data_IF_384431853835
#
_entry.id   IF_384431853835
#
_cell.length_a   1.000
_cell.length_b   1.000
_cell.length_c   1.000
_cell.angle_alpha   90.00
_cell.angle_beta   90.00
_cell.angle_gamma   90.00
#
_symmetry.space_group_name_H-M   'P 1'
#
loop_
_entity.id
_entity.type
_entity.pdbx_description
1 polymer ?
#
# COMPACT_ATOMS: atom_id res chain seq x y z
N UNK A 1 -7.18 -9.98 1.24
CA UNK A 1 -5.81 -10.01 0.72
C UNK A 1 -5.27 -9.78 1.86
N UNK A 2 -3.79 -10.02 2.03
CA UNK A 2 -3.14 -9.95 3.39
C UNK A 2 -2.07 -9.09 2.22
N UNK A 3 -1.87 -7.75 3.00
CA UNK A 3 -0.84 -7.33 3.08
C UNK A 3 0.24 -7.20 4.01
N UNK A 4 1.10 -7.99 3.16
CA UNK A 4 2.76 -7.93 4.15
C UNK A 4 3.81 -6.35 3.68
N UNK A 5 4.04 -5.89 5.09
CA UNK A 5 4.86 -4.70 4.90
C UNK A 5 6.63 -5.26 5.12
N UNK A 6 7.24 -4.93 4.05
CA UNK A 6 8.51 -5.64 3.90
C UNK A 6 9.41 -5.29 4.57
N UNK A 7 10.52 -5.82 5.02
CA UNK A 7 11.70 -5.31 6.48
C UNK A 7 12.64 -5.05 5.36
N UNK A 8 12.65 -3.94 5.17
CA UNK A 8 14.49 -3.51 4.68
C UNK A 8 15.54 -3.34 5.40
N UNK A 9 16.52 -4.25 5.63
CA UNK A 9 17.49 -4.39 6.59
C UNK A 9 18.55 -4.61 5.09
N UNK A 10 19.91 -3.81 5.98
CA UNK A 10 21.53 -4.15 5.15
C UNK A 10 21.43 -5.17 5.08
N UNK A 11 22.02 -6.27 3.45
CA UNK A 11 22.47 -7.56 3.21
C UNK A 11 20.99 -8.26 2.76
N UNK A 12 19.75 -7.31 2.66
CA UNK A 12 18.71 -8.23 2.45
C UNK A 12 18.84 -8.40 0.70
N UNK A 13 18.20 -9.92 0.39
CA UNK A 13 18.14 -9.82 -1.31
C UNK A 13 16.50 -9.38 -1.62
N UNK A 14 17.06 -7.93 -2.70
CA UNK A 14 16.02 -7.57 -3.27
C UNK A 14 15.17 -8.56 -4.29
N UNK A 15 13.92 -8.48 -3.94
CA UNK A 15 13.10 -9.21 -4.77
C UNK A 15 12.06 -8.39 -5.12
N UNK A 16 11.41 -8.88 -6.67
CA UNK A 16 10.26 -8.22 -6.94
C UNK A 16 8.95 -7.95 -6.05
N UNK A 17 8.75 -9.13 -5.38
CA UNK A 17 7.59 -9.14 -4.54
C UNK A 17 7.40 -8.27 -3.13
N UNK A 18 8.54 -7.46 -3.15
CA UNK A 18 9.31 -7.06 -1.66
C UNK A 18 8.18 -5.27 -2.21
N UNK A 19 8.75 -4.99 -4.35
CA UNK A 19 7.69 -4.20 -4.12
C UNK A 19 6.64 -4.02 -4.45
N UNK A 20 6.26 -4.93 -4.69
CA UNK A 20 4.65 -5.30 -4.85
C UNK A 20 3.89 -5.28 -3.91
N UNK A 21 4.84 -5.30 -2.74
CA UNK A 21 4.03 -5.31 -1.88
C UNK A 21 3.79 -4.32 -0.92
N UNK A 22 4.88 -3.38 -1.25
CA UNK A 22 5.04 -1.79 -0.28
C UNK A 22 3.85 -0.79 -1.63
N UNK A 23 4.23 -1.08 -3.30
CA UNK A 23 3.03 -0.49 -3.33
C UNK A 23 1.87 -0.60 -3.13
N UNK A 24 1.11 -1.63 -2.70
CA UNK A 24 -0.23 -2.39 -2.58
C UNK A 24 -0.04 -1.35 -1.43
N UNK A 25 0.63 -1.44 -0.29
CA UNK A 25 0.44 -0.52 1.48
C UNK A 25 0.29 0.97 1.06
N UNK A 26 0.71 1.29 0.17
CA UNK A 26 1.00 2.95 -0.51
C UNK A 26 -0.34 2.63 -0.56
N UNK A 27 -0.86 2.49 -1.87
CA UNK A 27 -2.11 2.81 -2.37
C UNK A 27 -3.51 2.49 -1.46
N UNK A 28 -2.77 1.36 -0.32
CA UNK A 28 -3.98 1.28 0.93
C UNK A 28 -3.99 2.07 1.95
N UNK A 29 -2.79 2.97 2.12
CA UNK A 29 -2.95 4.10 3.49
C UNK A 29 -3.42 5.35 2.68
N UNK A 30 -3.06 5.49 1.06
CA UNK A 30 -3.76 6.42 0.62
C UNK A 30 -5.18 6.73 0.19
N UNK A 31 -5.79 5.86 0.13
CA UNK A 31 -7.27 4.92 0.28
C UNK A 31 -8.02 5.06 1.62
N UNK A 32 -7.10 4.58 2.62
CA UNK A 32 -7.35 5.32 4.36
C UNK A 32 -7.90 6.17 4.82
N UNK A 33 -6.90 7.47 3.95
CA UNK A 33 -6.54 8.46 5.09
C UNK A 33 -8.05 9.60 3.60
N UNK A 34 -7.80 9.22 2.34
CA UNK A 34 -9.05 9.51 1.73
C UNK A 34 -10.20 9.51 1.85
N UNK A 35 -10.72 8.01 2.79
CA UNK A 35 -11.91 7.47 2.92
C UNK A 35 -12.45 8.53 4.53
N UNK A 36 -11.38 9.11 5.17
CA UNK A 36 -11.28 9.76 6.46
C UNK A 36 -12.06 11.21 6.16
N UNK A 37 -12.15 12.15 4.67
CA UNK A 37 -12.79 13.02 4.45
C UNK A 37 -14.16 13.01 3.15
N UNK A 38 -14.48 11.60 3.04
CA UNK A 38 -15.31 11.20 1.54
C UNK A 38 -15.56 10.02 1.89
N UNK A 39 -17.25 9.89 2.00
CA UNK A 39 -17.51 8.34 2.07
C UNK A 39 -17.53 7.35 0.34
N UNK A 40 -17.58 8.02 -0.88
CA UNK A 40 -16.66 7.36 -1.98
C UNK A 40 -15.51 7.84 -2.48
N UNK A 41 -13.81 7.46 -1.95
CA UNK A 41 -13.35 8.02 -2.51
C UNK A 41 -12.77 7.56 -4.42
N UNK A 42 -13.76 7.31 -4.66
CA UNK A 42 -13.72 6.35 -6.42
C UNK A 42 -15.21 6.94 -6.76
N UNK A 43 -15.21 7.29 -8.16
CA UNK A 43 -16.87 7.37 -9.14
C UNK A 43 -16.88 8.94 -8.57
N UNK A 44 -16.58 10.57 -9.30
CA UNK A 44 -17.51 11.46 -9.11
C UNK A 44 -18.81 11.00 -9.80
N UNK A 45 -19.95 11.97 -8.64
CA UNK A 45 -21.27 12.25 -8.97
C UNK A 45 -21.12 12.59 -10.55
#
# INVERSE_FOLDING_TARGET
MKIYRPLWTDGAFLAPQQFQQQARWDSHVAEVVAQMGIASTWGGD
#
